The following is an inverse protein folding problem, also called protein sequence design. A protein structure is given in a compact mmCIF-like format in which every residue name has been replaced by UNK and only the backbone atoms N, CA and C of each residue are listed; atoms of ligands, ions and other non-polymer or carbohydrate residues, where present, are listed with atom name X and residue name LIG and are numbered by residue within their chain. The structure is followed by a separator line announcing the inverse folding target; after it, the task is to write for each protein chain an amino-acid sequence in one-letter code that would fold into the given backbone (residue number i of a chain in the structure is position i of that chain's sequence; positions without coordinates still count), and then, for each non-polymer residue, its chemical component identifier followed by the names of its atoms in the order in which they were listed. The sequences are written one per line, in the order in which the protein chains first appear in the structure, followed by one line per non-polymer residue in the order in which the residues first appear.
data_IF_929096556251
#
_entry.id   IF_929096556251
#
_cell.length_a   1.000
_cell.length_b   1.000
_cell.length_c   1.000
_cell.angle_alpha   90.00
_cell.angle_beta   90.00
_cell.angle_gamma   90.00
#
_symmetry.space_group_name_H-M   'P 1'
#
loop_
_entity.id
_entity.type
_entity.pdbx_description
1 polymer ?
#
# COMPACT_ATOMS: atom_id res chain seq x y z
N UNK A 1 -17.78 5.65 4.59
CA UNK A 1 -17.15 5.07 5.60
C UNK A 1 -16.76 6.38 6.71
N UNK A 2 -16.14 6.58 7.65
CA UNK A 2 -15.83 7.56 8.33
C UNK A 2 -14.04 7.30 8.94
N UNK A 3 -13.50 8.70 8.76
CA UNK A 3 -12.52 8.67 9.07
C UNK A 3 -12.58 9.38 10.51
N UNK A 4 -11.40 9.01 11.28
CA UNK A 4 -11.19 9.44 12.64
C UNK A 4 -9.96 10.30 12.92
N UNK A 5 -9.61 11.97 12.89
CA UNK A 5 -8.72 12.43 12.96
C UNK A 5 -8.27 13.31 14.58
N UNK A 6 -7.30 13.24 15.00
CA UNK A 6 -7.21 13.29 16.16
C UNK A 6 -7.13 14.93 16.35
N UNK A 7 -7.82 15.80 17.20
CA UNK A 7 -8.13 16.93 17.86
C UNK A 7 -6.64 17.79 17.44
N UNK A 8 -5.63 17.49 17.99
CA UNK A 8 -4.04 17.96 17.49
C UNK A 8 -3.65 18.20 16.75
N UNK A 9 -4.25 17.52 15.64
CA UNK A 9 -3.33 17.45 14.02
C UNK A 9 -4.71 17.97 13.02
N UNK A 10 -5.45 18.07 13.58
CA UNK A 10 -6.87 18.39 12.59
C UNK A 10 -6.87 19.60 11.81
N UNK A 11 -6.25 20.91 11.97
CA UNK A 11 -5.66 21.96 11.59
C UNK A 11 -5.10 21.90 10.03
N UNK A 12 -4.37 20.48 10.13
CA UNK A 12 -3.10 19.91 9.34
C UNK A 12 -3.55 19.17 8.38
N UNK A 13 -5.07 18.85 8.28
CA UNK A 13 -5.48 17.68 8.12
C UNK A 13 -6.63 18.13 6.70
N UNK A 14 -6.87 18.42 5.50
CA UNK A 14 -8.04 18.90 4.48
C UNK A 14 -8.48 17.23 4.10
N UNK A 15 -9.87 16.85 3.96
CA UNK A 15 -10.27 16.39 2.88
C UNK A 15 -10.93 16.65 1.55
N UNK A 16 -10.13 15.65 0.40
CA UNK A 16 -10.27 15.90 -1.10
C UNK A 16 -11.76 15.28 -1.12
N UNK A 17 -12.49 16.08 -2.23
CA UNK A 17 -13.49 15.40 -2.73
C UNK A 17 -12.79 13.75 -3.88
N UNK A 18 -13.53 12.81 -3.24
CA UNK A 18 -13.63 11.45 -3.92
C UNK A 18 -15.19 11.23 -4.27
N UNK A 19 -14.73 10.55 -5.68
CA UNK A 19 -16.64 10.01 -5.97
C UNK A 19 -16.83 8.62 -5.63
N UNK A 20 -15.77 7.76 -4.69
CA UNK A 20 -16.18 6.67 -4.21
C UNK A 20 -16.37 6.68 -3.00
N UNK A 21 -17.48 5.76 -2.82
CA UNK A 21 -17.89 5.97 -1.36
C UNK A 21 -17.69 5.12 -0.12
N UNK A 22 -17.07 4.71 -0.61
CA UNK A 22 -15.75 3.53 0.65
C UNK A 22 -14.38 4.27 0.55
N UNK A 23 -14.20 5.18 0.10
CA UNK A 23 -13.04 5.94 -0.62
C UNK A 23 -13.13 7.10 0.70
N UNK A 24 -11.90 7.45 1.37
CA UNK A 24 -11.88 8.99 1.84
C UNK A 24 -10.25 9.43 1.18
N UNK A 25 -10.26 10.74 0.88
CA UNK A 25 -8.75 10.76 0.36
C UNK A 25 -8.52 12.25 1.41
N UNK A 26 -7.56 11.74 2.03
CA UNK A 26 -7.23 13.09 3.12
C UNK A 26 -5.76 13.86 3.17
N UNK A 27 -5.77 15.20 2.69
CA UNK A 27 -4.54 15.98 2.47
C UNK A 27 -3.88 16.43 3.85
N UNK A 28 -2.86 15.70 3.90
CA UNK A 28 -1.64 15.90 5.52
C UNK A 28 -1.14 17.26 4.94
N UNK A 29 -1.06 18.65 5.54
CA UNK A 29 -0.13 19.86 4.85
C UNK A 29 0.90 20.05 5.42
N UNK A 30 1.83 20.28 4.56
CA UNK A 30 3.39 19.64 4.55
C UNK A 30 3.70 21.25 5.53
N UNK A 31 3.13 22.39 5.27
CA UNK A 31 3.63 23.43 5.95
C UNK A 31 3.29 23.40 7.55
N UNK A 32 1.85 23.01 7.99
CA UNK A 32 1.49 22.28 9.11
C UNK A 32 2.39 21.03 9.78
N UNK A 33 3.14 19.82 8.91
CA UNK A 33 3.74 19.24 9.93
C UNK A 33 5.34 19.29 9.72
N UNK A 34 5.87 19.97 8.69
CA UNK A 34 6.80 20.69 9.09
C UNK A 34 7.70 19.61 7.63
N UNK A 35 6.76 18.88 6.68
CA UNK A 35 7.61 18.41 5.93
C UNK A 35 7.62 19.18 4.40
N UNK A 36 8.59 18.42 3.74
CA UNK A 36 9.28 18.93 2.17
C UNK A 36 7.98 19.16 1.12
N UNK A 37 7.08 18.19 1.09
CA UNK A 37 6.18 17.60 0.73
C UNK A 37 4.72 17.50 1.31
N UNK A 38 3.76 17.51 0.64
CA UNK A 38 2.22 16.96 0.98
C UNK A 38 2.01 15.34 1.10
N UNK A 39 1.30 15.14 2.01
CA UNK A 39 1.27 13.63 1.90
C UNK A 39 -0.31 13.04 2.25
N UNK A 40 -0.73 12.40 1.21
CA UNK A 40 -2.25 12.14 0.64
C UNK A 40 -2.43 11.01 0.99
N UNK A 41 -3.65 10.60 2.14
CA UNK A 41 -4.03 9.12 2.86
C UNK A 41 -5.05 8.79 2.14
N UNK A 42 -5.29 8.18 1.04
CA UNK A 42 -6.17 7.05 0.51
C UNK A 42 -6.27 5.83 1.81
N UNK A 43 -7.75 6.50 2.49
CA UNK A 43 -7.87 5.38 3.43
C UNK A 43 -9.19 4.49 2.15
N UNK A 44 -9.26 3.56 2.46
CA UNK A 44 -10.34 2.54 1.20
C UNK A 44 -10.48 1.04 1.80
N UNK A 45 -11.94 1.14 1.57
CA UNK A 45 -12.55 0.03 1.78
C UNK A 45 -13.02 -0.66 0.63
N UNK A 46 -12.48 -2.15 -0.02
CA UNK A 46 -12.51 -3.03 -0.87
C UNK A 46 -13.28 -3.86 -0.86
N UNK A 47 -15.23 -3.68 -1.30
CA UNK A 47 -15.85 -4.44 -0.84
C UNK A 47 -15.26 -5.94 -1.30
N UNK A 48 -15.12 -7.23 -0.86
CA UNK A 48 -15.22 -8.29 -1.25
C UNK A 48 -16.00 -8.72 -2.60
N UNK A 49 -15.29 -9.57 -3.59
CA UNK A 49 -15.87 -10.10 -4.66
C UNK A 49 -16.91 -10.21 -5.08
N UNK A 50 -17.53 -11.32 -3.85
CA UNK A 50 -18.34 -11.63 -3.68
C UNK A 50 -19.25 -11.23 -3.22
N UNK A 51 -19.79 -9.97 -2.53
CA UNK A 51 -20.79 -9.33 -2.00
C UNK A 51 -21.52 -9.37 -2.89
N UNK A 52 -22.90 -8.74 -2.23
CA UNK A 52 -24.06 -8.82 -2.92
C UNK A 52 -24.59 -7.22 -3.74
N UNK A 53 -23.40 -6.82 -3.13
CA UNK A 53 -23.23 -5.75 -3.90
C UNK A 53 -21.97 -4.84 -4.67
N UNK A 54 -21.37 -6.33 -5.52
CA UNK A 54 -20.63 -6.21 -6.22
C UNK A 54 -21.30 -6.04 -7.07
N UNK A 55 -22.61 -6.89 -7.92
CA UNK A 55 -23.06 -6.88 -9.00
C UNK A 55 -24.20 -5.38 -9.09
N UNK A 56 -23.80 -4.23 -8.30
CA UNK A 56 -24.78 -3.26 -8.56
C UNK A 56 -24.11 -2.05 -9.61
N UNK A 57 -22.90 -1.77 -9.48
CA UNK A 57 -21.60 -1.38 -10.36
C UNK A 57 -20.93 -1.94 -11.80
N UNK A 58 -22.01 -2.48 -12.39
CA UNK A 58 -21.36 -3.29 -13.89
C UNK A 58 -20.13 -3.27 -14.55
N UNK A 59 -20.01 -1.77 -14.45
CA UNK A 59 -18.54 -1.16 -15.42
C UNK A 59 -17.53 -0.62 -15.07
N UNK A 60 -16.91 -0.55 -13.45
CA UNK A 60 -16.16 0.17 -12.94
C UNK A 60 -15.84 -0.50 -11.90
N UNK A 61 -14.42 -1.05 -11.56
CA UNK A 61 -13.69 -2.00 -10.50
C UNK A 61 -13.30 -0.71 -9.23
N UNK A 62 -13.65 -1.73 -8.36
CA UNK A 62 -13.10 -0.79 -6.94
C UNK A 62 -11.92 -0.14 -7.14
N UNK A 63 -10.77 -1.05 -7.53
CA UNK A 63 -9.72 -0.74 -7.58
C UNK A 63 -9.37 0.42 -9.13
N UNK A 64 -10.24 0.77 -10.11
CA UNK A 64 -10.29 1.68 -10.95
C UNK A 64 -10.30 2.98 -10.41
N UNK A 65 -11.47 3.03 -9.66
CA UNK A 65 -11.66 4.28 -8.37
C UNK A 65 -10.33 4.90 -7.99
N UNK A 66 -9.46 3.66 -7.12
CA UNK A 66 -8.30 4.02 -6.60
C UNK A 66 -7.09 4.63 -7.30
N UNK A 67 -7.22 3.83 -8.60
CA UNK A 67 -5.68 4.56 -9.58
C UNK A 67 -6.37 5.91 -10.29
N UNK A 68 -7.86 6.25 -10.50
CA UNK A 68 -8.11 7.45 -10.66
C UNK A 68 -8.08 8.35 -9.74
N UNK A 69 -8.17 8.55 -8.48
CA UNK A 69 -7.92 9.12 -7.13
C UNK A 69 -6.15 9.24 -6.89
N UNK A 70 -5.44 8.31 -7.07
CA UNK A 70 -3.99 7.97 -6.91
C UNK A 70 -3.51 9.03 -8.54
N UNK A 71 -4.05 9.06 -9.19
CA UNK A 71 -3.49 9.83 -10.34
C UNK A 71 -4.19 11.06 -9.98
N UNK A 72 -4.62 11.97 -9.17
CA UNK A 72 -5.37 13.21 -9.10
C UNK A 72 -4.03 13.68 -7.96
N UNK A 73 -3.64 12.73 -7.69
CA UNK A 73 -2.74 13.27 -5.88
C UNK A 73 -1.49 12.76 -6.06
N UNK A 74 -0.48 12.08 -6.96
CA UNK A 74 0.73 11.34 -7.24
C UNK A 74 1.51 12.48 -7.44
N UNK A 75 1.11 13.25 -8.30
CA UNK A 75 1.87 14.63 -8.93
C UNK A 75 1.80 15.50 -7.85
N UNK A 76 1.25 15.92 -6.48
CA UNK A 76 1.13 16.71 -5.85
C UNK A 76 1.51 16.53 -4.56
N UNK A 77 2.39 15.36 -4.33
CA UNK A 77 2.84 14.71 -3.19
C UNK A 77 3.01 13.38 -2.44
N UNK A 78 3.59 13.25 -1.54
CA UNK A 78 3.36 11.52 -1.19
C UNK A 78 2.14 10.92 -1.23
N UNK A 79 2.22 9.20 -1.51
CA UNK A 79 0.79 8.65 -1.59
C UNK A 79 0.91 7.75 -0.26
N UNK A 80 0.55 7.23 0.70
CA UNK A 80 0.30 6.28 1.62
C UNK A 80 -1.45 5.54 1.11
N UNK A 81 -1.69 4.25 0.79
CA UNK A 81 -3.43 4.30 0.48
C UNK A 81 -3.54 3.18 1.92
N UNK A 82 -4.51 3.10 2.59
CA UNK A 82 -4.66 2.06 3.73
C UNK A 82 -5.69 2.06 4.23
N UNK A 83 -6.10 0.72 4.52
CA UNK A 83 -7.41 -0.10 4.79
C UNK A 83 -7.67 -2.00 4.13
N UNK A 84 -8.68 -2.01 4.22
CA UNK A 84 -9.06 -3.42 3.92
C UNK A 84 -8.92 -3.58 2.75
N UNK A 85 -8.28 -4.43 1.99
CA UNK A 85 -8.52 -4.19 0.40
C UNK A 85 -8.91 -5.29 -0.51
N UNK A 86 -9.26 -6.25 0.84
CA UNK A 86 -9.79 -7.18 0.45
C UNK A 86 -8.75 -8.58 -0.53
N UNK A 87 -7.77 -8.02 -0.73
CA UNK A 87 -6.88 -8.46 -1.21
C UNK A 87 -6.27 -9.29 -0.81
N UNK A 88 -5.87 -10.69 -1.18
CA UNK A 88 -4.78 -11.68 -0.62
C UNK A 88 -3.55 -12.11 -1.44
N UNK A 89 -2.61 -11.24 -1.44
CA UNK A 89 -1.14 -11.65 -2.05
C UNK A 89 -0.45 -12.56 -1.71
N UNK A 90 -0.79 -13.27 -0.85
CA UNK A 90 0.24 -14.39 -0.39
C UNK A 90 1.45 -14.03 0.43
N UNK A 91 2.68 -14.53 -0.40
CA UNK A 91 4.41 -14.43 -0.24
C UNK A 91 5.00 -13.95 -1.26
N UNK A 92 3.61 -13.05 -2.19
CA UNK A 92 4.51 -12.61 -3.54
C UNK A 92 4.77 -11.23 -3.01
N UNK A 93 6.40 -10.85 -3.92
CA UNK A 93 6.46 -10.03 -3.90
C UNK A 93 5.88 -8.75 -4.84
N UNK A 94 6.17 -7.34 -4.61
CA UNK A 94 5.79 -6.63 -5.66
C UNK A 94 7.32 -6.74 -6.47
N UNK A 95 6.86 -6.08 -7.89
CA UNK A 95 7.78 -6.05 -9.20
C UNK A 95 9.42 -5.32 -8.32
N UNK A 96 8.94 -4.17 -8.01
CA UNK A 96 9.67 -3.22 -7.54
C UNK A 96 10.94 -3.49 -6.38
N UNK A 97 11.11 -4.86 -5.91
CA UNK A 97 12.11 -5.55 -5.24
C UNK A 97 12.68 -6.80 -5.90
N UNK A 98 12.64 -6.60 -7.05
CA UNK A 98 13.65 -7.38 -7.95
C UNK A 98 13.03 -8.68 -7.86
N UNK A 99 12.83 -9.14 -9.25
CA UNK A 99 12.78 -11.18 -9.83
C UNK A 99 12.82 -11.84 -8.32
N UNK A 100 11.89 -12.64 -8.15
CA UNK A 100 11.61 -13.60 -7.05
C UNK A 100 12.68 -15.00 -7.16
N UNK A 101 13.35 -14.60 -8.41
CA UNK A 101 14.40 -15.88 -9.18
C UNK A 101 15.71 -15.66 -8.52
N UNK A 102 16.04 -14.50 -8.04
CA UNK A 102 17.47 -13.88 -8.06
C UNK A 102 17.91 -13.21 -6.58
N UNK A 103 16.91 -13.08 -5.50
CA UNK A 103 17.07 -12.68 -4.58
C UNK A 103 17.42 -13.75 -3.42
N UNK A 104 19.29 -14.27 -3.24
CA UNK A 104 19.26 -15.06 -1.71
C UNK A 104 19.89 -13.83 -0.74
N UNK A 105 19.64 -14.08 0.56
CA UNK A 105 20.10 -13.49 1.01
C UNK A 105 21.81 -12.81 1.19
N UNK A 106 22.20 -13.70 0.21
CA UNK A 106 23.69 -13.31 -0.23
C UNK A 106 23.84 -12.27 -1.25
N UNK A 107 22.91 -12.18 -1.99
CA UNK A 107 22.67 -11.55 -3.28
C UNK A 107 22.31 -10.35 -3.18
N UNK A 108 21.85 -9.43 -1.98
CA UNK A 108 21.38 -8.12 -1.93
C UNK A 108 22.95 -7.08 -1.56
N UNK A 109 24.39 -7.71 -1.62
CA UNK A 109 25.14 -7.11 -2.01
C UNK A 109 26.19 -7.26 -3.25
N UNK A 110 25.39 -8.15 -4.02
CA UNK A 110 25.32 -8.24 -5.35
C UNK A 110 24.50 -8.14 -6.37
N UNK A 111 23.54 -7.07 -6.58
CA UNK A 111 22.24 -6.48 -7.18
C UNK A 111 23.46 -5.93 -8.35
N UNK A 112 23.14 -6.90 -9.65
CA UNK A 112 23.49 -5.48 -10.76
C UNK A 112 23.12 -4.33 -10.78
N UNK A 113 23.83 -3.21 -11.53
CA UNK A 113 23.51 -1.66 -10.94
C UNK A 113 22.44 -1.10 -11.94
N UNK A 114 22.07 -1.98 -12.88
CA UNK A 114 20.97 -1.87 -13.72
C UNK A 114 19.63 -1.63 -12.40
N UNK A 115 19.45 -2.34 -11.46
CA UNK A 115 18.41 -1.81 -10.79
C UNK A 115 18.76 -0.91 -9.54
N UNK A 116 20.01 0.35 -10.07
CA UNK A 116 20.26 1.11 -9.14
C UNK A 116 20.12 2.47 -9.42
N UNK A 117 19.73 2.53 -11.02
CA UNK A 117 19.51 3.88 -11.72
C UNK A 117 18.16 4.68 -11.55
N UNK A 118 17.13 4.29 -11.60
CA UNK A 118 16.20 5.09 -11.88
C UNK A 118 14.78 4.61 -10.59
N UNK A 119 15.01 3.37 -9.79
CA UNK A 119 14.19 2.65 -9.09
C UNK A 119 14.18 3.69 -7.76
N UNK A 120 12.95 4.39 -7.48
CA UNK A 120 13.08 4.99 -6.06
C UNK A 120 12.95 4.15 -4.56
N UNK A 121 12.99 2.60 -4.94
CA UNK A 121 13.16 1.28 -3.71
C UNK A 121 14.11 1.01 -4.38
N UNK A 122 15.36 1.57 -3.34
CA UNK A 122 16.33 0.34 -3.41
C UNK A 122 16.39 -0.40 -2.34
N UNK A 123 17.30 -1.46 -2.18
CA UNK A 123 17.44 -2.18 -0.93
C UNK A 123 18.09 -1.24 0.49
N UNK A 124 18.59 -0.49 -0.46
CA UNK A 124 19.38 0.53 0.85
C UNK A 124 18.42 1.30 1.23
N UNK A 125 17.57 1.83 0.74
CA UNK A 125 16.36 2.86 1.01
C UNK A 125 15.26 2.59 2.12
N UNK A 126 14.96 1.09 1.74
CA UNK A 126 14.37 -0.02 2.20
C UNK A 126 14.80 -0.23 3.37
N UNK A 127 15.95 -0.44 3.68
CA UNK A 127 16.67 -0.81 5.08
C UNK A 127 17.06 0.66 6.32
N UNK A 128 17.17 1.79 5.26
CA UNK A 128 17.43 3.07 6.03
C UNK A 128 15.88 3.28 6.84
N UNK A 129 14.77 2.70 6.28
CA UNK A 129 13.92 2.76 6.96
C UNK A 129 12.84 1.96 8.53
N UNK A 130 14.21 0.71 8.44
CA UNK A 130 14.24 0.05 9.67
C UNK A 130 12.70 -0.84 8.66
N UNK A 131 12.88 -1.05 7.70
CA UNK A 131 12.26 -1.90 7.03
C UNK A 131 12.79 -3.22 6.07
N UNK A 132 11.95 -4.52 6.40
CA UNK A 132 12.82 -5.78 5.67
C UNK A 132 12.67 -5.21 3.61
N UNK A 133 13.62 -5.68 3.21
CA UNK A 133 13.58 -5.53 1.34
C UNK A 133 13.02 -6.52 1.13
N UNK A 134 12.57 -7.88 1.90
CA UNK A 134 11.42 -8.94 1.12
C UNK A 134 10.47 -8.83 2.40
N UNK A 135 9.31 -8.98 1.96
CA UNK A 135 7.79 -8.74 2.94
C UNK A 135 7.82 -10.15 3.35
N UNK A 136 7.54 -10.40 4.46
CA UNK A 136 6.79 -11.55 4.98
C UNK A 136 5.46 -11.68 5.05
N UNK A 137 4.51 -12.68 4.92
CA UNK A 137 3.17 -13.42 5.32
C UNK A 137 3.22 -14.58 5.82
N UNK A 138 2.07 -14.74 6.55
CA UNK A 138 1.43 -15.87 7.59
C UNK A 138 0.37 -16.43 6.09
N UNK A 139 -0.32 -15.58 5.85
CA UNK A 139 -1.30 -15.55 4.98
C UNK A 139 -0.27 -16.09 3.53
N UNK A 140 -0.53 -17.44 2.86
CA UNK A 140 -0.54 -17.91 2.16
C UNK A 140 -1.01 -18.26 0.59
N UNK A 141 -2.49 -17.18 0.62
CA UNK A 141 -3.03 -17.72 -0.36
C UNK A 141 -3.05 -16.31 -1.35
N UNK A 142 -3.24 -16.41 -2.49
CA UNK A 142 -3.39 -15.07 -3.43
C UNK A 142 -4.81 -15.30 -4.34
N UNK A 143 -5.73 -13.73 -4.24
CA UNK A 143 -6.77 -13.94 -5.24
C UNK A 143 -6.82 -12.77 -6.22
N UNK A 144 -8.05 -12.57 -6.83
CA UNK A 144 -7.61 -11.86 -7.98
C UNK A 144 -7.36 -10.66 -8.05
N UNK A 145 -7.69 -9.45 -6.60
CA UNK A 145 -7.47 -8.46 -6.02
C UNK A 145 -6.30 -8.63 -5.58
N UNK A 146 -5.65 -9.63 -5.08
CA UNK A 146 -4.26 -9.46 -4.55
C UNK A 146 -3.27 -9.52 -5.84
N UNK A 147 -3.76 -9.94 -7.35
CA UNK A 147 -2.91 -10.01 -8.12
C UNK A 147 -3.21 -8.60 -8.61
N UNK A 148 -4.37 -7.93 -8.43
CA UNK A 148 -4.37 -6.14 -9.27
C UNK A 148 -3.37 -5.64 -8.03
N UNK A 149 -3.26 -5.74 -6.54
CA UNK A 149 -2.95 -4.95 -5.87
C UNK A 149 -1.01 -5.07 -5.83
N UNK A 150 -0.88 -6.05 -6.34
CA UNK A 150 0.48 -6.12 -7.25
C UNK A 150 0.72 -5.63 -7.88
N UNK A 151 -0.09 -5.62 -9.14
CA UNK A 151 0.37 -4.65 -10.14
C UNK A 151 0.22 -3.09 -9.84
N UNK A 152 -0.64 -3.03 -8.72
CA UNK A 152 -0.81 -1.14 -8.45
C UNK A 152 0.62 -0.90 -7.97
N UNK A 153 0.64 -1.56 -7.07
CA UNK A 153 2.20 -1.55 -6.62
C UNK A 153 3.54 -1.49 -7.54
N UNK A 154 3.67 -2.22 -8.32
CA UNK A 154 4.81 -2.15 -9.31
C UNK A 154 4.33 -1.16 -10.42
N UNK A 155 3.31 -0.60 -10.58
CA UNK A 155 2.89 0.48 -11.74
C UNK A 155 2.93 1.95 -11.15
N UNK A 156 2.60 2.23 -9.60
CA UNK A 156 2.60 3.15 -9.12
C UNK A 156 3.56 3.26 -8.07
N UNK A 157 4.78 2.56 -8.39
CA UNK A 157 6.10 2.47 -7.27
C UNK A 157 5.76 2.73 -5.34
N UNK A 158 4.24 1.55 -5.11
CA UNK A 158 4.05 1.62 -3.88
C UNK A 158 4.47 -0.17 -3.25
N UNK A 159 4.86 -0.12 -2.40
CA UNK A 159 5.22 -1.11 -1.27
C UNK A 159 4.27 -1.34 -0.34
N UNK A 160 4.17 -3.02 -0.27
CA UNK A 160 3.00 -3.05 1.21
C UNK A 160 4.20 -3.24 2.75
N UNK A 161 3.56 -2.01 3.28
CA UNK A 161 4.26 -2.27 4.80
C UNK A 161 4.07 -3.42 5.73
N UNK A 162 2.62 -4.28 5.29
CA UNK A 162 2.22 -5.44 6.13
C UNK A 162 4.05 -6.53 6.15
N UNK A 163 4.56 -6.88 7.36
CA UNK A 163 5.38 -7.88 7.18
C UNK A 163 7.10 -7.50 6.79
N UNK A 164 6.75 -6.05 6.30
CA UNK A 164 7.96 -5.49 6.31
C UNK A 164 8.43 -4.12 7.34
N UNK A 165 7.83 -3.75 8.32
CA UNK A 165 7.82 -2.52 9.04
C UNK A 165 7.38 -2.99 10.80
N UNK A 166 7.95 -2.00 11.20
CA UNK A 166 7.36 -2.21 13.09
C UNK A 166 7.14 -3.49 13.51
N UNK A 167 6.55 -3.65 14.29
CA UNK A 167 6.34 -4.91 14.77
C UNK A 167 6.02 -6.04 14.40
N UNK A 168 5.48 -6.09 13.06
CA UNK A 168 5.40 -6.91 12.07
C UNK A 168 6.11 -7.02 11.44
N UNK A 169 7.56 -6.69 11.35
CA UNK A 169 8.67 -6.87 10.60
C UNK A 169 8.83 -8.54 10.46
N UNK A 170 9.66 -9.44 9.21
CA UNK A 170 9.61 -10.64 9.07
C UNK A 170 8.13 -11.75 9.54
N UNK A 171 7.30 -10.90 9.60
CA UNK A 171 5.99 -11.98 10.57
C UNK A 171 5.09 -11.89 9.31
N UNK A 172 4.74 -10.88 9.02
CA UNK A 172 3.27 -10.41 8.15
C UNK A 172 2.08 -10.96 8.69
N UNK A 173 1.36 -10.72 9.94
CA UNK A 173 0.45 -11.92 10.68
C UNK A 173 -0.91 -11.22 9.86
N UNK A 174 -1.86 -12.00 10.01
CA UNK A 174 -3.20 -11.91 9.80
C UNK A 174 -3.96 -10.44 10.67
N UNK A 175 -4.42 -10.14 9.83
CA UNK A 175 -5.14 -8.67 10.01
C UNK A 175 -7.14 -9.08 10.30
N UNK A 176 -7.58 -10.02 9.41
CA UNK A 176 -9.04 -10.42 9.36
C UNK A 176 -9.12 -11.74 10.53
N UNK A 177 -9.84 -12.28 11.03
CA UNK A 177 -10.03 -13.28 12.09
C UNK A 177 -11.48 -13.70 11.62
N UNK A 178 -12.18 -14.63 11.21
CA UNK A 178 -13.60 -15.25 11.58
C UNK A 178 -13.35 -16.45 12.00
N UNK A 179 -15.08 -17.38 12.49
CA UNK A 179 -14.87 -18.73 12.21
C UNK A 179 -14.60 -19.50 11.59
N UNK A 180 -14.07 -19.45 9.95
CA UNK A 180 -13.92 -19.66 8.92
C UNK A 180 -12.52 -19.78 8.70
N UNK A 181 -11.66 -19.31 9.41
CA UNK A 181 -10.23 -18.83 9.43
C UNK A 181 -10.12 -17.40 9.62
N UNK A 182 -8.43 -17.31 8.83
CA UNK A 182 -7.87 -15.81 8.83
C UNK A 182 -7.62 -15.49 7.79
N UNK A 183 -7.43 -14.29 7.32
CA UNK A 183 -6.90 -13.39 6.19
C UNK A 183 -5.73 -12.27 6.16
N UNK A 184 -4.77 -11.66 5.93
CA UNK A 184 -4.07 -11.44 5.42
C UNK A 184 -4.78 -10.10 3.96
N UNK A 185 -5.94 -8.91 4.83
CA UNK A 185 -6.17 -8.42 3.68
C UNK A 185 -6.39 -6.56 3.75
N UNK A 186 -6.08 -6.84 5.33
CA UNK A 186 -5.66 -4.91 5.81
C UNK A 186 -4.29 -4.71 5.22
N UNK A 187 -4.00 -3.41 4.43
CA UNK A 187 -2.72 -2.89 3.94
C UNK A 187 -2.48 -1.87 4.25
N UNK A 188 -1.35 -1.12 4.31
CA UNK A 188 -1.03 -0.26 4.06
C UNK A 188 0.25 -0.20 2.98
N UNK A 189 -0.18 0.74 1.92
CA UNK A 189 1.01 0.93 0.83
C UNK A 189 1.76 2.29 1.05
N UNK A 190 2.62 2.63 0.69
CA UNK A 190 3.57 3.81 0.75
C UNK A 190 4.33 4.04 -0.72
N UNK A 191 4.38 5.44 -0.80
CA UNK A 191 5.84 5.19 -1.57
C UNK A 191 6.89 6.05 -0.80
N UNK A 192 8.15 5.78 -1.52
CA UNK A 192 9.29 6.40 -0.73
C UNK A 192 9.41 7.25 -0.38
N UNK A 193 9.03 8.85 -0.48
CA UNK A 193 8.96 9.63 -0.01
C UNK A 193 8.04 9.84 1.40
N UNK A 194 6.97 8.87 1.51
CA UNK A 194 6.06 8.78 2.70
C UNK A 194 6.89 7.97 3.76
N UNK A 195 8.15 7.16 3.54
CA UNK A 195 8.70 6.72 4.38
C UNK A 195 9.62 7.20 5.53
N UNK A 196 10.14 8.62 5.01
CA UNK A 196 10.94 9.25 6.00
C UNK A 196 10.78 10.60 6.21
#
# INVERSE_FOLDING_TARGET
MVCFVREEISKGVEELSWKFEDGICLKLCKDFFGWEEDLFVLSVYMRPVNSTRADLDVDVSCYDHLVEQMAVVSDRGNVIVAGDLNARTGERQECLIGNESEIKESDVFSLPDIVRNDCLFTPENILHNDCSVLRSSVDKNVNGYGVKLLQLCEASELIILKGRAGGDQGVGAHTYHCSRGASTIDYVLCCWGALG
#
